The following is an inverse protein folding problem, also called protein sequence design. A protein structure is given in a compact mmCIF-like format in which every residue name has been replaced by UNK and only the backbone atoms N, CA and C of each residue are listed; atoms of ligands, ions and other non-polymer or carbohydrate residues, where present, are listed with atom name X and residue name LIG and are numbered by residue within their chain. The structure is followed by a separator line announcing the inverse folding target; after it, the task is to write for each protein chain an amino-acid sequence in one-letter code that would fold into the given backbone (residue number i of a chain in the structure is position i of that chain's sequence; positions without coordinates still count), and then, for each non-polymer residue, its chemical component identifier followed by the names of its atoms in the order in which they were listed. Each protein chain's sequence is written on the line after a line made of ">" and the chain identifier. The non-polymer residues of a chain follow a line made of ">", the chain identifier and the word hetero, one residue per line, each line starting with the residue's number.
data_IF_816330527482
#
_entry.id   IF_816330527482
#
_cell.length_a   1.000
_cell.length_b   1.000
_cell.length_c   1.000
_cell.angle_alpha   90.00
_cell.angle_beta   90.00
_cell.angle_gamma   90.00
#
_symmetry.space_group_name_H-M   'P 1'
#
loop_
_entity.id
_entity.type
_entity.pdbx_description
1 polymer ?
#
# COMPACT_ATOMS: atom_id res chain seq x y z
N UNK A 1 -2.85 23.09 15.08
CA UNK A 1 -1.18 23.00 14.45
C UNK A 1 -0.51 22.29 15.55
N UNK A 2 -0.49 22.59 16.50
CA UNK A 2 0.76 21.56 17.69
C UNK A 2 0.23 19.87 17.64
N UNK A 3 -1.24 19.81 17.48
CA UNK A 3 -1.78 18.73 17.28
C UNK A 3 -1.25 17.73 16.14
N UNK A 4 -1.32 18.31 15.13
CA UNK A 4 -0.19 17.79 13.85
C UNK A 4 1.15 17.58 13.80
N UNK A 5 1.78 18.93 15.02
CA UNK A 5 3.00 19.06 14.71
C UNK A 5 3.21 17.67 15.91
N UNK A 6 2.97 17.69 16.75
CA UNK A 6 3.20 16.69 17.53
C UNK A 6 2.81 14.88 17.60
N UNK A 7 2.18 14.85 16.44
CA UNK A 7 1.94 13.57 16.21
C UNK A 7 2.66 13.39 15.26
N UNK A 8 3.23 14.28 13.99
CA UNK A 8 4.28 14.12 12.93
C UNK A 8 5.53 13.39 13.17
N UNK A 9 5.98 14.46 14.39
CA UNK A 9 7.30 13.99 15.22
C UNK A 9 7.31 12.37 16.19
N UNK A 10 6.08 12.54 16.51
CA UNK A 10 5.52 11.40 17.57
C UNK A 10 5.84 9.93 16.71
N UNK A 11 4.57 10.19 15.44
CA UNK A 11 5.10 8.54 14.93
C UNK A 11 5.91 8.79 13.64
N UNK A 12 7.22 9.71 13.53
CA UNK A 12 8.53 9.52 12.96
C UNK A 12 9.24 9.15 13.55
N UNK A 13 9.17 9.24 15.39
CA UNK A 13 10.61 8.46 15.87
C UNK A 13 10.10 7.11 16.44
N UNK A 14 8.45 6.59 16.47
CA UNK A 14 7.84 5.59 16.86
C UNK A 14 7.93 4.54 16.09
N UNK A 15 8.54 3.56 16.57
CA UNK A 15 9.28 2.35 15.72
C UNK A 15 8.40 1.39 15.02
N UNK A 16 7.03 1.48 15.25
CA UNK A 16 6.09 0.79 14.50
C UNK A 16 5.01 1.88 13.75
N UNK A 17 5.42 1.66 12.11
CA UNK A 17 4.57 2.41 11.12
C UNK A 17 3.78 1.61 10.13
N UNK A 18 2.73 1.83 11.32
CA UNK A 18 1.65 1.35 10.64
C UNK A 18 0.32 2.68 9.98
N UNK A 19 0.05 2.29 8.72
CA UNK A 19 -0.66 3.51 7.96
C UNK A 19 -1.73 3.94 8.47
N UNK A 20 -2.42 3.25 9.20
CA UNK A 20 -3.68 3.79 10.26
C UNK A 20 -2.74 5.28 11.61
N UNK A 21 -1.74 4.89 12.03
CA UNK A 21 -1.09 6.28 12.19
C UNK A 21 -1.49 7.51 11.66
N UNK A 22 -1.45 7.83 10.31
CA UNK A 22 -1.50 8.96 9.80
C UNK A 22 -3.02 9.77 10.11
N UNK A 23 -3.75 8.83 10.39
CA UNK A 23 -4.73 9.53 10.77
C UNK A 23 -5.27 10.64 11.55
N UNK A 24 -3.89 10.59 12.45
CA UNK A 24 -3.38 11.40 13.84
C UNK A 24 -3.09 12.35 12.98
N UNK A 25 -2.20 12.51 12.05
CA UNK A 25 -1.65 13.77 11.37
C UNK A 25 -2.77 14.10 10.23
N UNK A 26 -2.88 13.36 9.59
CA UNK A 26 -4.04 14.39 8.16
C UNK A 26 -5.13 14.80 8.84
N UNK A 27 -6.13 14.50 9.62
CA UNK A 27 -7.31 15.21 10.12
C UNK A 27 -7.14 16.29 10.50
N UNK A 28 -5.86 16.88 10.98
CA UNK A 28 -5.46 18.04 11.83
C UNK A 28 -4.96 18.72 10.72
N UNK A 29 -4.49 18.32 9.88
CA UNK A 29 -4.00 18.79 8.69
C UNK A 29 -5.27 19.51 8.04
N UNK A 30 -6.00 18.84 7.55
CA UNK A 30 -7.44 18.72 6.58
C UNK A 30 -8.16 20.57 7.62
N UNK A 31 -8.29 19.78 8.42
CA UNK A 31 -8.86 21.21 9.42
C UNK A 31 -7.93 22.67 9.11
N UNK A 32 -6.93 22.49 9.17
CA UNK A 32 -5.81 23.88 9.09
C UNK A 32 -5.85 24.43 7.42
N UNK A 33 -5.90 23.23 6.63
CA UNK A 33 -6.01 23.21 5.28
C UNK A 33 -7.47 23.88 4.75
N UNK A 34 -8.57 23.38 5.44
CA UNK A 34 -9.81 24.34 5.09
C UNK A 34 -10.01 25.60 5.57
N UNK A 35 -9.40 26.07 7.50
CA UNK A 35 -9.64 26.90 7.75
C UNK A 35 -8.69 28.19 6.80
N UNK A 36 -6.89 27.59 6.29
CA UNK A 36 -5.96 28.93 5.29
C UNK A 36 -6.57 28.81 4.06
N UNK A 37 -7.49 28.11 3.43
CA UNK A 37 -7.85 28.16 2.33
C UNK A 37 -9.62 28.55 2.40
N UNK A 38 -10.39 29.15 3.43
CA UNK A 38 -10.93 30.27 3.47
C UNK A 38 -10.88 31.56 3.91
N UNK A 39 -9.69 31.48 4.62
CA UNK A 39 -9.10 32.97 5.01
C UNK A 39 -8.49 33.27 3.42
N UNK A 40 -7.86 32.60 2.83
CA UNK A 40 -7.67 33.23 1.75
C UNK A 40 -8.35 33.60 0.37
N UNK A 41 -9.58 32.55 0.40
CA UNK A 41 -10.53 33.05 -0.60
C UNK A 41 -11.07 34.30 0.31
N UNK A 42 -11.44 34.82 1.83
CA UNK A 42 -11.95 36.06 1.60
C UNK A 42 -10.96 37.17 1.80
N UNK A 43 -10.22 37.02 1.69
CA UNK A 43 -8.83 37.87 1.69
C UNK A 43 -9.02 38.48 0.11
N UNK A 44 -9.49 37.72 -0.72
CA UNK A 44 -9.30 37.79 -2.14
C UNK A 44 -10.48 39.24 -2.48
N UNK A 45 -10.26 40.54 -3.13
CA UNK A 45 -11.28 41.58 -3.33
C UNK A 45 -11.24 40.99 -4.67
N UNK A 46 -12.12 40.51 -5.00
CA UNK A 46 -12.62 39.50 -6.28
C UNK A 46 -12.63 40.09 -7.37
N UNK A 47 -13.68 41.43 -7.30
CA UNK A 47 -14.16 42.47 -8.32
C UNK A 47 -12.64 42.71 -8.84
N UNK A 48 -12.10 43.24 -8.05
CA UNK A 48 -10.34 44.51 -8.38
C UNK A 48 -9.43 42.99 -8.64
N UNK A 49 -9.68 42.19 -8.40
CA UNK A 49 -8.77 40.81 -8.57
C UNK A 49 -9.20 40.80 -10.07
N UNK A 50 -10.39 40.36 -10.37
CA UNK A 50 -10.60 39.94 -12.17
C UNK A 50 -10.44 41.58 -12.72
N UNK A 51 -10.37 42.40 -12.53
CA UNK A 51 -10.61 43.86 -13.25
C UNK A 51 -8.93 43.91 -13.64
N UNK A 52 -7.86 43.46 -13.01
CA UNK A 52 -6.35 43.70 -12.48
C UNK A 52 -5.67 42.84 -13.27
N UNK A 53 -6.69 41.33 -13.64
CA UNK A 53 -5.99 40.58 -14.63
C UNK A 53 -5.50 39.44 -13.94
N UNK A 54 -5.34 39.65 -12.13
CA UNK A 54 -5.03 38.96 -10.97
C UNK A 54 -5.85 36.97 -11.49
N UNK A 55 -6.60 36.94 -12.13
CA UNK A 55 -7.33 35.80 -12.03
C UNK A 55 -6.38 34.50 -12.95
N UNK A 56 -5.45 35.36 -13.88
CA UNK A 56 -4.29 34.68 -14.41
C UNK A 56 -3.65 34.01 -13.87
N UNK A 57 -2.76 34.83 -12.26
CA UNK A 57 -2.50 33.68 -11.42
C UNK A 57 -2.60 32.57 -10.76
N UNK A 58 -3.94 32.03 -10.97
CA UNK A 58 -4.45 31.28 -10.74
C UNK A 58 -4.06 29.98 -11.56
N UNK A 59 -4.32 30.51 -12.62
CA UNK A 59 -3.22 29.39 -13.57
C UNK A 59 -2.05 29.02 -13.99
N UNK A 60 -1.25 30.17 -13.62
CA UNK A 60 -0.25 30.61 -14.27
C UNK A 60 1.07 30.06 -13.20
N UNK A 61 0.49 30.16 -12.14
CA UNK A 61 1.12 29.53 -10.69
C UNK A 61 1.35 27.84 -10.67
N UNK A 62 0.40 27.08 -10.58
CA UNK A 62 -0.10 25.72 -11.32
C UNK A 62 0.72 25.51 -12.40
N UNK A 63 1.01 26.06 -13.64
CA UNK A 63 1.43 25.49 -14.78
C UNK A 63 2.74 25.67 -14.67
N UNK A 64 3.78 26.92 -14.15
CA UNK A 64 4.51 26.70 -13.56
C UNK A 64 5.21 25.59 -12.64
N UNK A 65 4.36 25.01 -11.84
CA UNK A 65 4.96 23.74 -11.18
C UNK A 65 4.45 22.86 -11.59
N UNK A 66 3.67 22.33 -12.32
CA UNK A 66 3.37 21.07 -13.47
C UNK A 66 4.66 21.01 -14.26
N UNK A 67 5.01 22.54 -14.84
CA UNK A 67 6.65 21.97 -15.71
C UNK A 67 7.92 22.21 -15.25
N UNK A 68 7.77 22.66 -13.54
CA UNK A 68 8.75 22.03 -13.03
C UNK A 68 8.82 20.71 -12.17
N UNK A 69 7.74 19.84 -12.08
CA UNK A 69 7.30 19.03 -11.71
C UNK A 69 8.15 17.86 -12.84
N UNK A 70 7.48 17.76 -14.12
CA UNK A 70 7.68 17.27 -15.35
C UNK A 70 9.27 17.40 -15.08
N UNK A 71 10.46 18.04 -15.26
CA UNK A 71 11.92 18.74 -15.52
C UNK A 71 12.50 17.51 -14.63
N UNK A 72 11.69 17.63 -13.08
CA UNK A 72 12.13 17.04 -11.99
C UNK A 72 12.11 15.41 -12.19
N UNK A 73 11.05 14.74 -13.04
CA UNK A 73 10.70 13.61 -13.17
C UNK A 73 11.71 13.38 -14.21
N UNK A 74 11.79 13.62 -15.20
CA UNK A 74 12.27 13.74 -16.31
C UNK A 74 14.19 13.74 -16.10
N UNK A 75 14.42 14.26 -14.69
CA UNK A 75 15.88 14.26 -14.09
C UNK A 75 16.03 13.56 -14.05
N UNK A 76 15.13 12.97 -12.97
CA UNK A 76 15.30 11.56 -11.85
C UNK A 76 14.98 10.16 -12.85
N UNK A 77 14.29 10.08 -13.78
CA UNK A 77 14.46 8.99 -15.04
C UNK A 77 15.73 8.63 -15.65
N UNK A 78 16.72 9.72 -15.14
CA UNK A 78 18.14 9.20 -15.92
C UNK A 78 18.96 9.23 -15.26
N UNK A 79 19.04 8.00 -14.85
CA UNK A 79 20.12 7.38 -14.04
C UNK A 79 20.42 5.78 -14.64
N UNK A 80 20.25 5.73 -15.95
CA UNK A 80 20.97 4.90 -16.60
C UNK A 80 21.58 5.35 -17.98
N UNK A 81 22.06 4.49 -18.42
CA UNK A 81 23.58 5.25 -19.64
C UNK A 81 22.55 5.39 -20.39
N UNK A 82 21.52 5.65 -21.25
CA UNK A 82 21.67 6.07 -22.79
C UNK A 82 20.42 7.58 -22.48
N UNK A 83 20.44 8.37 -21.99
CA UNK A 83 19.34 8.97 -21.93
C UNK A 83 18.97 10.69 -21.47
N UNK A 84 20.59 11.52 -21.63
CA UNK A 84 20.55 12.71 -20.91
C UNK A 84 19.54 13.71 -21.27
N UNK A 85 19.10 15.08 -20.37
CA UNK A 85 18.44 15.84 -20.06
C UNK A 85 18.62 16.50 -21.60
N UNK A 86 17.34 16.11 -22.54
CA UNK A 86 17.42 17.08 -23.63
C UNK A 86 17.09 18.05 -23.92
N UNK A 87 17.79 18.88 -24.63
CA UNK A 87 17.15 20.42 -24.77
C UNK A 87 15.80 21.12 -24.56
N UNK A 88 14.81 19.92 -24.94
CA UNK A 88 13.08 20.18 -24.55
C UNK A 88 13.02 20.32 -23.53
N UNK A 89 13.67 19.39 -22.41
CA UNK A 89 13.18 19.41 -20.78
C UNK A 89 14.27 20.96 -20.34
N UNK A 90 15.22 21.47 -21.31
CA UNK A 90 15.66 22.69 -20.40
C UNK A 90 14.49 23.75 -21.03
N UNK A 91 14.20 23.24 -22.28
CA UNK A 91 13.09 24.13 -22.99
C UNK A 91 12.15 24.98 -22.09
N UNK A 92 11.39 23.32 -21.36
CA UNK A 92 10.42 23.39 -20.51
C UNK A 92 10.51 23.79 -18.84
N UNK A 93 11.86 23.72 -18.82
CA UNK A 93 12.34 24.05 -17.25
C UNK A 93 12.31 25.92 -17.78
N UNK A 94 12.76 26.15 -18.70
CA UNK A 94 13.09 27.96 -18.82
C UNK A 94 11.53 28.70 -19.15
N UNK A 95 10.78 27.81 -19.73
CA UNK A 95 9.51 28.09 -19.87
C UNK A 95 8.85 28.37 -18.75
N UNK A 96 8.82 27.34 -17.92
CA UNK A 96 8.39 27.11 -16.75
C UNK A 96 8.79 28.62 -15.68
N UNK A 97 10.69 28.62 -15.35
CA UNK A 97 10.84 29.69 -14.72
C UNK A 97 10.28 31.45 -15.42
N UNK A 98 10.05 31.08 -16.57
CA UNK A 98 9.26 32.83 -17.43
C UNK A 98 7.94 32.71 -16.95
N UNK A 99 7.21 31.48 -16.96
CA UNK A 99 5.62 31.59 -16.37
C UNK A 99 5.80 31.68 -14.89
N UNK A 100 6.75 31.42 -14.27
CA UNK A 100 6.67 31.59 -12.73
C UNK A 100 7.33 32.88 -12.09
N UNK A 101 8.35 33.80 -13.20
CA UNK A 101 8.08 35.09 -13.15
C UNK A 101 7.20 36.18 -13.25
N UNK A 102 6.29 35.22 -14.73
CA UNK A 102 5.49 35.86 -14.50
C UNK A 102 4.06 35.90 -13.65
N UNK A 103 3.98 35.30 -13.13
CA UNK A 103 3.21 34.41 -11.90
C UNK A 103 3.29 35.41 -10.75
N UNK A 104 4.87 35.81 -10.23
CA UNK A 104 5.42 36.76 -9.54
C UNK A 104 5.12 38.07 -9.96
N UNK A 105 5.37 38.36 -11.14
CA UNK A 105 5.22 39.95 -11.52
C UNK A 105 3.68 39.81 -11.22
N UNK A 106 2.69 39.61 -11.49
CA UNK A 106 1.06 39.52 -11.60
C UNK A 106 0.99 39.63 -9.82
N UNK A 107 1.36 38.59 -9.01
CA UNK A 107 0.99 38.37 -7.69
C UNK A 107 1.48 40.23 -7.04
N UNK A 108 3.04 40.82 -7.33
CA UNK A 108 3.25 41.89 -6.92
C UNK A 108 2.45 43.18 -7.55
N UNK A 109 2.00 43.30 -8.57
CA UNK A 109 0.84 44.27 -8.88
C UNK A 109 -0.04 43.96 -8.69
N UNK A 110 -0.75 42.78 -8.20
CA UNK A 110 -2.05 42.54 -7.86
C UNK A 110 -2.08 42.49 -6.36
N UNK A 111 -1.32 42.66 -5.77
CA UNK A 111 -1.30 42.78 -4.71
C UNK A 111 -2.40 43.28 -3.35
N UNK A 112 -2.72 44.78 -4.10
CA UNK A 112 -3.53 44.71 -3.07
C UNK A 112 -5.35 44.26 -3.81
N UNK A 113 -5.11 43.64 -4.47
CA UNK A 113 -6.89 42.90 -5.05
C UNK A 113 -6.19 41.61 -4.20
N UNK A 114 -5.33 40.72 -3.56
CA UNK A 114 -5.03 39.47 -3.33
C UNK A 114 -4.54 38.32 -4.35
N UNK A 115 -3.60 39.23 -5.33
CA UNK A 115 -3.24 38.44 -6.66
C UNK A 115 -2.30 37.15 -5.64
N UNK A 116 -1.62 36.99 -4.72
CA UNK A 116 -1.16 35.82 -3.92
C UNK A 116 -1.86 35.25 -3.36
N UNK A 117 -2.82 35.33 -3.02
CA UNK A 117 -4.18 34.23 -2.26
C UNK A 117 -4.57 33.36 -3.72
N UNK A 118 -5.27 34.80 -5.07
CA UNK A 118 -5.53 33.77 -5.73
C UNK A 118 -4.28 33.00 -6.68
N UNK A 119 -3.21 33.32 -6.60
CA UNK A 119 -2.17 32.10 -6.54
C UNK A 119 -2.61 30.74 -6.16
N UNK A 120 -2.01 31.04 -5.06
CA UNK A 120 -2.25 30.23 -3.67
C UNK A 120 -3.77 29.34 -4.03
N UNK A 121 -4.47 29.76 -4.33
CA UNK A 121 -5.88 28.84 -4.39
C UNK A 121 -5.99 28.10 -5.77
N UNK A 122 -5.35 28.29 -6.68
CA UNK A 122 -4.64 28.27 -7.97
C UNK A 122 -4.44 26.68 -7.68
N UNK A 123 -2.64 26.61 -6.76
CA UNK A 123 -2.50 25.68 -6.25
C UNK A 123 -2.90 24.51 -5.21
N UNK A 124 -3.96 25.20 -4.78
CA UNK A 124 -4.79 24.51 -4.30
C UNK A 124 -5.68 23.65 -5.10
N UNK A 125 -6.30 24.06 -5.94
CA UNK A 125 -7.13 23.37 -6.89
C UNK A 125 -6.47 21.95 -7.54
N UNK A 126 -5.02 22.65 -8.13
CA UNK A 126 -3.96 21.84 -9.12
C UNK A 126 -3.99 20.48 -7.99
N UNK A 127 -3.28 20.60 -6.53
CA UNK A 127 -3.41 19.67 -5.67
C UNK A 127 -4.86 18.63 -5.08
N UNK A 128 -5.65 19.09 -5.49
CA UNK A 128 -7.37 19.02 -4.88
C UNK A 128 -7.50 17.78 -6.62
N UNK A 129 -7.29 18.67 -7.50
CA UNK A 129 -7.59 17.97 -9.02
C UNK A 129 -6.76 16.63 -8.71
N UNK A 130 -5.43 16.99 -8.80
CA UNK A 130 -4.75 15.56 -8.64
C UNK A 130 -4.73 14.73 -7.22
N UNK A 131 -5.48 14.95 -6.58
CA UNK A 131 -5.68 14.07 -4.92
C UNK A 131 -7.00 13.39 -5.56
N UNK A 132 -8.04 14.15 -6.12
CA UNK A 132 -9.26 13.34 -6.14
C UNK A 132 -8.69 12.25 -7.59
N UNK A 133 -8.51 12.48 -8.58
CA UNK A 133 -7.97 11.88 -9.27
C UNK A 133 -7.20 10.71 -8.88
N UNK A 134 -6.20 10.87 -8.44
CA UNK A 134 -5.38 9.61 -7.20
C UNK A 134 -6.83 8.37 -6.51
N UNK A 135 -7.67 9.36 -5.78
CA UNK A 135 -8.21 8.40 -5.30
C UNK A 135 -9.17 7.88 -5.86
N UNK A 136 -9.91 8.45 -6.94
CA UNK A 136 -10.47 7.43 -7.79
C UNK A 136 -9.80 6.68 -8.49
N UNK A 137 -8.67 6.80 -8.71
CA UNK A 137 -7.75 5.23 -9.60
C UNK A 137 -7.75 4.77 -8.29
N UNK A 138 -7.52 4.68 -7.41
CA UNK A 138 -7.32 3.78 -6.02
C UNK A 138 -8.58 3.11 -5.85
N UNK A 139 -9.33 3.41 -5.85
CA UNK A 139 -10.75 2.73 -5.33
C UNK A 139 -11.26 2.02 -6.74
N UNK A 140 -11.42 2.46 -7.75
CA UNK A 140 -11.81 1.55 -9.36
C UNK A 140 -11.09 1.37 -10.46
N UNK A 141 -10.15 2.00 -10.24
CA UNK A 141 -9.37 1.39 -11.38
C UNK A 141 -8.41 0.30 -10.86
N UNK A 142 -7.73 0.17 -9.99
CA UNK A 142 -7.08 -1.04 -9.90
C UNK A 142 -7.76 -1.91 -8.82
N UNK A 143 -7.98 -3.38 -9.18
CA UNK A 143 -8.62 -4.52 -8.76
C UNK A 143 -7.32 -5.27 -7.12
N UNK A 144 -7.72 -6.22 -6.93
CA UNK A 144 -6.37 -6.52 -5.29
C UNK A 144 -5.67 -7.32 -6.63
N UNK A 145 -5.69 -7.92 -7.69
CA UNK A 145 -4.27 -8.09 -8.30
C UNK A 145 -3.63 -7.10 -8.45
N UNK A 146 -3.43 -6.17 -8.37
CA UNK A 146 -2.77 -4.79 -8.15
C UNK A 146 -2.07 -4.61 -6.81
N UNK A 147 -0.78 -4.68 -6.94
CA UNK A 147 0.04 -4.59 -5.38
C UNK A 147 0.00 -3.01 -4.90
N UNK A 148 -1.18 -2.71 -4.35
CA UNK A 148 -1.41 -1.15 -3.68
C UNK A 148 -1.09 0.04 -2.94
N UNK A 149 0.29 0.31 -2.31
CA UNK A 149 0.85 0.65 -1.44
C UNK A 149 -0.15 1.67 -0.06
N UNK A 150 -1.07 1.83 -0.93
CA UNK A 150 -2.40 2.62 -0.21
C UNK A 150 -3.35 1.51 0.54
N UNK A 151 -2.80 0.37 0.55
CA UNK A 151 -2.96 -1.29 1.39
C UNK A 151 -2.02 -1.78 1.93
N UNK A 152 -2.46 -1.73 3.74
CA UNK A 152 -1.22 -2.15 4.33
C UNK A 152 -0.94 -3.60 4.58
N UNK A 153 -2.21 -4.60 4.08
CA UNK A 153 -2.03 -5.94 4.38
C UNK A 153 -2.99 -6.06 3.46
N UNK A 154 -2.80 -6.81 2.16
CA UNK A 154 -3.67 -6.98 0.89
C UNK A 154 -3.38 -8.30 0.97
N UNK A 155 -5.05 -9.41 0.28
CA UNK A 155 -5.23 -10.68 0.28
C UNK A 155 -4.58 -10.54 -1.08
N UNK A 156 -3.96 -11.40 -1.56
CA UNK A 156 -3.47 -12.04 -2.67
C UNK A 156 -5.17 -12.52 -3.93
N UNK A 157 -4.78 -11.82 -5.48
CA UNK A 157 -6.46 -12.33 -6.21
C UNK A 157 -6.50 -13.28 -5.89
N UNK A 158 -5.31 -14.53 -5.74
CA UNK A 158 -5.73 -15.83 -5.91
C UNK A 158 -6.16 -16.67 -4.34
N UNK A 159 -6.72 -15.68 -3.50
CA UNK A 159 -7.63 -16.24 -2.63
C UNK A 159 -8.87 -16.50 -3.11
N UNK A 160 -9.31 -15.03 -3.70
CA UNK A 160 -10.78 -15.08 -4.35
C UNK A 160 -11.03 -16.39 -5.16
N UNK A 161 -10.01 -16.74 -6.07
CA UNK A 161 -10.30 -17.73 -7.07
C UNK A 161 -10.22 -19.07 -6.48
N UNK A 162 -9.13 -19.29 -5.28
CA UNK A 162 -9.38 -20.55 -4.62
C UNK A 162 -10.82 -20.21 -3.37
N UNK A 163 -11.01 -19.42 -3.06
CA UNK A 163 -12.80 -19.74 -2.49
C UNK A 163 -13.54 -20.13 -3.99
N UNK A 164 -13.40 -19.41 -4.65
CA UNK A 164 -14.49 -19.60 -5.75
C UNK A 164 -14.31 -21.08 -6.24
N UNK A 165 -13.30 -21.63 -6.56
CA UNK A 165 -13.13 -23.33 -6.47
C UNK A 165 -13.25 -23.60 -5.68
N UNK A 166 -13.45 -23.75 -4.31
CA UNK A 166 -13.67 -24.60 -2.94
C UNK A 166 -15.36 -24.50 -3.11
N UNK A 167 -15.85 -23.52 -3.33
CA UNK A 167 -16.98 -23.39 -3.09
C UNK A 167 -17.79 -24.01 -4.43
N UNK A 168 -17.46 -24.43 -5.77
CA UNK A 168 -17.86 -25.00 -6.80
C UNK A 168 -17.68 -26.70 -6.74
N UNK A 169 -16.68 -26.95 -5.97
CA UNK A 169 -16.28 -28.09 -6.09
C UNK A 169 -16.80 -28.59 -4.78
N UNK A 170 -16.49 -28.84 -3.60
CA UNK A 170 -16.78 -28.51 -2.39
C UNK A 170 -17.89 -28.47 -1.61
N UNK A 171 -18.19 -27.12 -1.46
CA UNK A 171 -18.96 -26.30 -0.44
C UNK A 171 -20.29 -26.79 -0.60
N UNK A 172 -20.58 -26.61 -2.16
CA UNK A 172 -21.71 -26.74 -2.32
C UNK A 172 -22.42 -28.38 -2.84
N UNK A 173 -21.40 -29.38 -2.75
CA UNK A 173 -21.93 -30.71 -3.04
C UNK A 173 -22.02 -31.48 -1.12
N UNK A 174 -20.82 -30.61 -0.48
CA UNK A 174 -21.11 -31.21 1.23
C UNK A 174 -22.20 -30.90 1.92
N UNK A 175 -23.13 -29.81 1.41
CA UNK A 175 -24.09 -29.28 2.40
C UNK A 175 -25.51 -30.26 2.18
N UNK A 176 -25.59 -31.46 1.39
CA UNK A 176 -26.15 -32.38 1.47
C UNK A 176 -25.45 -33.80 2.32
N UNK A 177 -24.22 -33.63 2.91
CA UNK A 177 -23.63 -34.93 3.59
C UNK A 177 -23.17 -34.33 4.57
N UNK A 178 -23.16 -33.02 5.33
CA UNK A 178 -22.87 -33.01 6.65
C UNK A 178 -23.87 -33.16 7.72
N UNK A 179 -23.78 -34.11 8.42
CA UNK A 179 -24.36 -34.94 9.40
C UNK A 179 -24.39 -34.14 10.75
N UNK A 180 -24.99 -34.18 11.68
CA UNK A 180 -24.85 -33.35 13.18
C UNK A 180 -23.70 -33.79 13.99
N UNK A 181 -22.87 -34.90 13.78
CA UNK A 181 -21.59 -35.00 14.04
C UNK A 181 -20.25 -34.28 13.36
N UNK A 182 -20.00 -33.34 13.84
CA UNK A 182 -18.55 -32.36 13.90
C UNK A 182 -17.54 -33.18 13.61
N UNK A 183 -16.52 -34.07 13.25
CA UNK A 183 -15.65 -34.73 13.40
C UNK A 183 -14.77 -33.23 13.61
N UNK A 184 -13.48 -34.14 13.99
CA UNK A 184 -12.09 -32.94 14.57
C UNK A 184 -11.39 -32.03 13.35
N UNK A 185 -11.99 -32.87 12.67
CA UNK A 185 -11.45 -32.96 10.84
C UNK A 185 -12.40 -32.47 10.11
N UNK A 186 -11.99 -31.16 9.33
CA UNK A 186 -13.23 -30.66 8.63
C UNK A 186 -12.92 -31.06 6.64
N UNK A 187 -13.95 -30.73 6.10
CA UNK A 187 -13.35 -31.08 4.25
C UNK A 187 -12.86 -30.41 4.14
N UNK A 188 -12.37 -29.12 4.28
CA UNK A 188 -11.34 -28.46 4.11
C UNK A 188 -10.59 -27.91 5.23
N UNK A 189 -9.78 -28.14 5.37
CA UNK A 189 -8.52 -27.37 6.56
C UNK A 189 -7.84 -26.15 5.71
N UNK A 190 -7.52 -25.46 6.57
CA UNK A 190 -7.25 -24.21 6.47
C UNK A 190 -5.64 -23.97 7.05
N UNK A 191 -4.05 -24.26 6.70
CA UNK A 191 -3.67 -23.79 7.48
C UNK A 191 -3.68 -22.44 8.26
N UNK A 192 -3.41 -22.46 10.03
CA UNK A 192 -3.64 -21.11 10.72
C UNK A 192 -2.91 -20.37 9.94
N UNK A 193 -1.71 -20.83 9.62
CA UNK A 193 -0.79 -19.33 9.74
C UNK A 193 -0.99 -18.19 8.29
N UNK A 194 -1.96 -18.77 7.43
CA UNK A 194 -2.37 -18.45 6.42
C UNK A 194 -4.25 -17.68 6.32
N UNK A 195 -4.96 -17.82 8.25
CA UNK A 195 -6.05 -17.58 8.06
C UNK A 195 -6.70 -16.07 8.01
N UNK A 196 -5.42 -15.17 8.34
CA UNK A 196 -6.10 -13.64 8.65
C UNK A 196 -6.74 -13.49 6.60
N UNK A 197 -5.84 -13.53 6.07
CA UNK A 197 -7.18 -13.30 4.61
C UNK A 197 -7.91 -14.27 3.77
N UNK A 198 -7.88 -15.09 4.44
CA UNK A 198 -9.13 -16.08 3.92
C UNK A 198 -10.66 -15.94 5.25
N UNK A 199 -10.29 -15.41 6.00
CA UNK A 199 -11.12 -15.34 7.30
C UNK A 199 -12.70 -15.04 6.95
N UNK A 200 -12.49 -13.72 5.75
CA UNK A 200 -14.02 -13.12 5.40
C UNK A 200 -14.40 -13.89 4.26
N UNK A 201 -13.71 -15.28 3.23
CA UNK A 201 -14.27 -15.26 2.03
C UNK A 201 -14.93 -16.71 2.83
N UNK A 202 -14.28 -17.07 3.61
CA UNK A 202 -14.75 -18.45 4.20
C UNK A 202 -15.57 -19.07 5.30
N UNK A 203 -16.31 -17.41 5.82
CA UNK A 203 -16.62 -17.55 7.29
C UNK A 203 -17.97 -18.44 7.07
N UNK A 204 -18.89 -18.41 6.03
CA UNK A 204 -19.90 -18.72 5.84
C UNK A 204 -20.02 -20.51 5.97
N UNK A 205 -18.54 -20.76 5.19
CA UNK A 205 -18.23 -22.64 5.42
C UNK A 205 -17.65 -22.93 6.58
N UNK A 206 -16.84 -21.95 7.30
CA UNK A 206 -16.51 -22.19 8.71
C UNK A 206 -17.65 -22.36 9.62
N UNK A 207 -18.52 -21.61 9.64
CA UNK A 207 -19.79 -21.44 10.68
C UNK A 207 -20.92 -22.24 10.31
N UNK A 208 -20.84 -23.10 9.05
CA UNK A 208 -21.75 -24.83 8.56
C UNK A 208 -20.70 -25.09 9.22
N UNK A 209 -19.24 -25.50 9.29
CA UNK A 209 -18.61 -26.85 9.63
C UNK A 209 -17.72 -27.49 8.51
N UNK A 210 -17.90 -26.80 7.34
CA UNK A 210 -17.53 -27.17 6.47
C UNK A 210 -16.07 -26.97 6.29
N UNK A 211 -15.30 -25.74 6.82
CA UNK A 211 -13.76 -25.19 6.53
C UNK A 211 -13.83 -25.51 8.42
N UNK A 212 -12.26 -25.83 8.46
CA UNK A 212 -11.75 -25.22 9.69
C UNK A 212 -10.54 -24.42 9.74
N UNK A 213 -10.19 -23.85 10.57
CA UNK A 213 -8.53 -23.20 10.47
C UNK A 213 -7.70 -24.18 11.52
N UNK A 214 -6.89 -24.97 10.62
CA UNK A 214 -6.15 -25.73 11.59
C UNK A 214 -4.78 -25.44 11.43
N UNK A 215 -3.62 -25.70 12.71
CA UNK A 215 -2.49 -25.81 13.50
C UNK A 215 -1.94 -27.58 12.36
N UNK A 216 -0.73 -26.79 11.72
CA UNK A 216 0.23 -27.80 11.35
C UNK A 216 2.05 -27.64 11.42
N UNK A 217 1.75 -27.30 12.68
CA UNK A 217 3.57 -26.92 13.42
C UNK A 217 3.70 -27.89 13.63
N UNK A 218 5.21 -28.36 14.05
CA UNK A 218 5.30 -29.47 14.83
C UNK A 218 6.58 -28.79 16.22
N UNK A 219 6.75 -29.70 17.31
CA UNK A 219 7.43 -29.22 17.91
C UNK A 219 8.41 -28.19 18.13
N UNK A 220 9.29 -28.51 16.87
CA UNK A 220 10.40 -27.33 16.82
C UNK A 220 10.08 -25.81 16.37
N UNK A 221 8.44 -25.52 16.18
CA UNK A 221 7.82 -24.19 15.48
C UNK A 221 7.19 -23.46 16.74
N UNK A 222 7.82 -22.16 16.49
CA UNK A 222 7.06 -21.16 17.20
C UNK A 222 5.42 -21.32 17.63
N UNK A 223 5.01 -21.22 18.94
CA UNK A 223 3.38 -21.39 18.76
C UNK A 223 2.78 -22.48 18.71
N UNK A 224 3.88 -23.86 18.24
CA UNK A 224 3.00 -25.37 18.09
C UNK A 224 2.05 -25.69 19.87
N UNK A 225 1.90 -26.80 19.51
CA UNK A 225 1.42 -27.25 21.07
C UNK A 225 -0.05 -28.58 20.62
N UNK A 226 0.28 -29.64 21.39
CA UNK A 226 -0.41 -30.74 21.32
C UNK A 226 -1.59 -31.09 20.57
N UNK A 227 -2.10 -30.00 20.47
CA UNK A 227 -3.40 -29.99 19.23
C UNK A 227 -3.00 -29.67 17.70
N UNK A 228 -2.06 -29.64 17.51
CA UNK A 228 -1.46 -29.30 16.08
C UNK A 228 -1.34 -31.08 15.41
N UNK A 229 -1.72 -30.65 14.10
CA UNK A 229 -1.81 -32.20 13.43
C UNK A 229 -0.40 -31.86 12.69
N UNK A 230 0.33 -33.40 12.96
CA UNK A 230 0.80 -33.59 11.91
C UNK A 230 1.17 -34.21 10.67
N UNK A 231 1.99 -33.40 9.63
CA UNK A 231 1.44 -33.88 8.22
C UNK A 231 2.53 -35.37 8.03
N UNK A 232 3.36 -35.70 9.00
CA UNK A 232 4.52 -36.41 8.84
C UNK A 232 3.41 -38.21 8.73
N UNK A 233 2.76 -38.39 9.23
CA UNK A 233 2.17 -39.40 9.43
C UNK A 233 0.84 -39.32 8.52
N UNK A 234 0.43 -40.56 8.20
CA UNK A 234 -0.93 -40.38 7.52
C UNK A 234 -2.14 -40.84 8.07
N UNK A 235 -3.26 -40.13 7.57
CA UNK A 235 -4.13 -40.60 8.73
C UNK A 235 -4.50 -41.94 8.98
N UNK A 236 -5.05 -42.68 9.86
CA UNK A 236 -5.53 -44.40 9.93
C UNK A 236 -6.68 -44.00 8.54
N UNK A 237 -6.77 -45.65 8.73
CA UNK A 237 -7.77 -45.74 7.12
C UNK A 237 -9.00 -45.86 8.05
N UNK A 238 -9.62 -45.44 8.87
CA UNK A 238 -10.73 -45.12 9.66
C UNK A 238 -11.17 -43.84 9.99
N UNK A 239 -9.83 -42.77 9.55
CA UNK A 239 -9.85 -41.43 10.17
C UNK A 239 -10.59 -40.60 8.70
N UNK A 240 -11.30 -39.54 8.88
CA UNK A 240 -12.18 -38.85 8.15
C UNK A 240 -10.72 -38.01 7.51
N UNK A 241 -10.04 -37.93 6.39
CA UNK A 241 -8.95 -37.77 5.65
C UNK A 241 -9.72 -36.31 5.14
N UNK A 242 -9.09 -34.92 4.78
CA UNK A 242 -9.67 -33.73 4.28
C UNK A 242 -9.67 -33.94 2.26
N UNK A 243 -10.75 -33.09 1.95
CA UNK A 243 -10.94 -33.31 0.34
C UNK A 243 -10.14 -32.35 0.24
N UNK A 244 -9.61 -30.84 0.64
CA UNK A 244 -8.68 -30.13 0.44
C UNK A 244 -7.90 -29.49 1.50
N UNK A 245 -6.77 -29.33 1.50
CA UNK A 245 -6.16 -28.87 2.22
C UNK A 245 -5.35 -27.53 1.85
N UNK A 246 -5.00 -26.34 2.32
CA UNK A 246 -4.36 -25.58 2.33
C UNK A 246 -3.27 -24.72 3.03
N UNK A 247 -2.15 -24.93 2.62
CA UNK A 247 -0.94 -25.11 3.64
C UNK A 247 0.01 -23.50 3.14
N UNK A 248 0.58 -22.96 4.04
CA UNK A 248 2.08 -22.48 4.04
C UNK A 248 2.64 -22.45 2.84
N UNK A 249 3.74 -22.61 2.66
CA UNK A 249 4.74 -22.77 1.74
C UNK A 249 6.06 -23.45 2.43
N UNK A 250 6.02 -22.82 3.45
CA UNK A 250 6.56 -23.51 4.81
C UNK A 250 6.48 -25.09 5.22
N UNK A 251 5.25 -24.76 5.56
CA UNK A 251 3.97 -26.69 5.79
C UNK A 251 4.58 -27.37 4.68
N UNK A 252 4.23 -27.05 3.68
CA UNK A 252 3.85 -27.47 2.04
C UNK A 252 5.44 -28.20 1.64
N UNK A 253 6.14 -27.60 2.21
CA UNK A 253 7.54 -27.98 1.91
C UNK A 253 8.24 -28.99 2.40
N UNK A 254 7.75 -29.52 3.75
CA UNK A 254 7.84 -30.65 4.89
C UNK A 254 6.87 -32.11 3.95
N UNK A 255 7.68 -32.70 3.81
CA UNK A 255 7.85 -34.25 2.95
C UNK A 255 6.56 -34.99 3.79
N UNK A 256 5.52 -34.52 3.70
CA UNK A 256 4.56 -35.65 4.97
C UNK A 256 3.60 -36.66 3.89
N UNK A 257 3.68 -37.72 4.58
CA UNK A 257 3.24 -38.90 4.29
C UNK A 257 1.45 -38.64 3.67
N UNK A 258 0.97 -38.03 4.63
CA UNK A 258 -0.29 -37.10 4.41
C UNK A 258 -0.53 -36.97 3.08
N UNK A 259 -0.01 -35.96 2.86
CA UNK A 259 0.28 -35.48 1.22
C UNK A 259 0.53 -36.07 -0.20
N UNK A 260 0.66 -37.65 0.21
CA UNK A 260 1.38 -38.26 -0.94
C UNK A 260 0.35 -38.56 -1.69
N UNK A 261 -1.28 -38.82 -1.14
CA UNK A 261 -2.40 -38.94 -2.05
C UNK A 261 -3.41 -37.68 -2.62
N UNK A 262 -2.74 -36.47 -2.56
CA UNK A 262 -2.82 -35.03 -3.37
C UNK A 262 -2.39 -34.58 -4.78
N UNK A 263 -2.98 -34.21 -5.20
CA UNK A 263 -2.60 -33.31 -6.25
C UNK A 263 -2.35 -31.48 -5.78
N UNK A 264 -0.82 -31.34 -5.63
CA UNK A 264 -0.30 -30.24 -5.51
C UNK A 264 -0.75 -28.96 -6.46
N UNK A 265 -0.86 -28.26 -6.34
CA UNK A 265 -1.28 -26.91 -6.66
C UNK A 265 -0.09 -26.23 -7.10
N UNK A 266 0.00 -25.51 -8.70
CA UNK A 266 0.80 -23.89 -8.52
C UNK A 266 0.90 -23.58 -6.79
N UNK A 267 1.72 -22.31 -6.91
CA UNK A 267 2.53 -21.31 -5.74
C UNK A 267 1.07 -20.56 -5.81
N UNK A 268 0.54 -20.18 -4.66
CA UNK A 268 -0.59 -18.82 -4.69
C UNK A 268 -0.21 -17.98 -3.80
N UNK A 269 -0.58 -16.94 -3.77
CA UNK A 269 -0.60 -15.85 -3.35
C UNK A 269 -1.36 -14.83 -1.83
N UNK A 270 -1.38 -15.72 -0.52
CA UNK A 270 -1.92 -15.32 0.58
C UNK A 270 -1.48 -13.63 0.70
N UNK A 271 -1.07 -13.59 2.01
CA UNK A 271 -0.66 -11.96 2.12
C UNK A 271 0.00 -11.09 1.23
N UNK A 272 0.23 -10.40 0.56
CA UNK A 272 1.15 -9.25 0.04
C UNK A 272 1.49 -7.95 0.95
N UNK A 273 2.83 -8.28 1.15
CA UNK A 273 3.10 -7.18 2.11
C UNK A 273 4.19 -6.17 1.20
N UNK A 274 3.95 -4.59 0.98
CA UNK A 274 4.87 -3.76 0.59
C UNK A 274 6.13 -3.67 0.65
N UNK A 275 6.68 -3.32 -0.31
CA UNK A 275 8.67 -3.77 0.44
C UNK A 275 9.13 -2.32 1.71
N UNK A 276 9.69 -2.73 2.62
CA UNK A 276 9.66 -1.73 3.57
C UNK A 276 11.10 -0.82 3.49
N UNK A 277 11.08 -0.66 2.12
CA UNK A 277 12.36 0.52 1.89
C UNK A 277 12.39 1.44 2.15
N UNK A 278 11.12 2.04 2.98
CA UNK A 278 11.46 3.23 4.17
C UNK A 278 11.82 2.67 5.73
N UNK A 279 12.28 1.35 6.01
CA UNK A 279 13.41 0.77 7.02
C UNK A 279 14.75 1.05 6.55
N UNK A 280 15.51 1.35 7.51
CA UNK A 280 16.97 0.74 7.45
C UNK A 280 17.20 -0.41 7.01
N UNK A 281 17.51 -1.19 6.01
CA UNK A 281 18.23 -2.04 5.73
C UNK A 281 18.58 -2.82 7.29
N UNK A 282 18.85 -4.38 7.60
CA UNK A 282 18.90 -4.91 8.55
C UNK A 282 19.11 -3.70 9.98
N UNK A 283 17.98 -3.01 10.11
CA UNK A 283 17.91 -2.78 11.29
C UNK A 283 17.32 -3.60 12.56
N UNK A 284 18.47 -3.71 13.87
CA UNK A 284 18.07 -4.25 15.23
C UNK A 284 17.76 -3.51 15.68
N UNK A 285 16.60 -2.87 15.82
CA UNK A 285 16.54 -1.87 16.75
C UNK A 285 16.86 -2.59 18.18
N UNK A 286 16.22 -3.39 18.86
CA UNK A 286 16.09 -3.94 20.02
C UNK A 286 18.01 -4.31 20.60
N UNK A 287 18.75 -4.13 19.70
CA UNK A 287 20.25 -4.37 20.42
C UNK A 287 21.09 -2.80 19.56
N UNK A 288 20.20 -1.70 19.60
CA UNK A 288 20.63 -0.58 19.20
C UNK A 288 20.54 0.37 20.09
N UNK A 289 21.50 1.30 20.74
CA UNK A 289 21.58 2.36 21.32
C UNK A 289 20.97 3.84 20.68
N UNK A 290 19.84 4.36 21.27
CA UNK A 290 18.77 5.10 20.62
C UNK A 290 19.59 6.44 19.88
N UNK A 291 20.86 6.63 20.12
CA UNK A 291 22.06 8.03 19.33
C UNK A 291 22.04 7.07 18.54
N UNK A 292 22.71 6.05 18.47
CA UNK A 292 23.60 5.12 17.13
C UNK A 292 22.27 5.04 16.16
N UNK A 293 21.14 4.74 16.86
CA UNK A 293 19.88 4.49 16.03
C UNK A 293 19.39 5.85 15.37
N UNK A 294 19.59 7.10 15.96
CA UNK A 294 19.16 7.88 15.19
C UNK A 294 20.15 8.69 13.97
N UNK A 295 21.38 8.46 14.64
CA UNK A 295 22.73 8.54 13.33
C UNK A 295 22.36 7.82 12.00
N UNK A 296 22.31 6.46 12.60
CA UNK A 296 22.21 5.65 11.07
C UNK A 296 20.93 6.27 10.42
N UNK A 297 19.70 6.36 11.24
CA UNK A 297 18.45 6.68 10.35
C UNK A 297 18.76 8.17 9.77
N UNK A 298 19.19 8.89 10.09
CA UNK A 298 19.93 10.07 9.34
C UNK A 298 20.29 10.24 8.24
N UNK A 299 21.45 8.76 8.44
CA UNK A 299 22.41 8.84 7.18
C UNK A 299 21.43 8.23 6.37
N UNK A 300 20.82 7.08 6.54
CA UNK A 300 19.74 6.40 5.44
C UNK A 300 18.96 7.51 4.88
N UNK A 301 18.59 8.51 5.42
CA UNK A 301 17.49 9.50 4.78
C UNK A 301 18.08 10.01 4.31
N UNK A 302 19.73 10.31 4.49
CA UNK A 302 20.41 11.11 3.62
C UNK A 302 20.67 10.46 2.06
N UNK A 303 20.94 9.09 2.20
CA UNK A 303 21.09 8.57 1.26
C UNK A 303 19.86 8.29 0.18
N UNK A 304 18.69 8.24 0.49
CA UNK A 304 17.80 8.36 0.03
C UNK A 304 17.20 9.45 -0.76
N UNK A 305 17.42 10.81 0.23
CA UNK A 305 16.72 11.97 -0.29
C UNK A 305 17.99 12.25 -1.40
N UNK A 306 19.03 11.93 -1.10
CA UNK A 306 20.06 12.01 -2.50
C UNK A 306 19.55 11.32 -3.69
N UNK A 307 19.23 9.80 -3.36
CA UNK A 307 19.65 8.82 -4.48
C UNK A 307 18.57 9.36 -5.56
N UNK A 308 18.35 9.96 -6.72
CA UNK A 308 18.12 9.78 -8.28
C UNK A 308 16.80 8.72 -8.51
N UNK A 309 17.76 7.40 -8.24
CA UNK A 309 16.30 5.92 -8.57
C UNK A 309 14.99 6.28 -7.03
N UNK A 310 15.65 6.67 -5.89
CA UNK A 310 14.85 6.77 -5.08
C UNK A 310 13.52 7.61 -5.26
N UNK A 311 13.86 8.84 -5.86
CA UNK A 311 12.45 9.80 -6.16
C UNK A 311 12.02 9.44 -7.77
N UNK A 312 12.68 9.03 -8.35
CA UNK A 312 12.19 8.18 -9.72
C UNK A 312 11.33 7.10 -9.46
N UNK A 313 11.53 6.45 -8.29
CA UNK A 313 10.34 5.28 -7.91
C UNK A 313 9.42 6.29 -7.01
N UNK A 314 9.64 7.33 -6.22
CA UNK A 314 8.60 7.92 -5.88
C UNK A 314 7.77 8.49 -6.42
N UNK A 315 8.11 9.55 -7.48
CA UNK A 315 7.61 9.79 -8.53
C UNK A 315 6.74 8.95 -9.35
N UNK A 316 7.24 7.92 -10.20
CA UNK A 316 6.49 6.89 -10.74
C UNK A 316 5.14 6.72 -10.08
N UNK A 317 5.42 6.04 -8.76
CA UNK A 317 3.97 5.94 -7.70
C UNK A 317 3.72 6.80 -7.94
N UNK A 318 3.39 8.31 -7.07
CA UNK A 318 2.66 9.49 -6.98
C UNK A 318 1.79 9.87 -8.62
N UNK A 319 2.97 9.84 -9.77
CA UNK A 319 2.53 10.44 -11.12
C UNK A 319 1.33 8.92 -11.72
N UNK A 320 1.89 8.27 -12.14
CA UNK A 320 1.79 6.95 -12.66
C UNK A 320 1.36 5.69 -12.31
N UNK A 321 1.18 5.49 -10.64
CA UNK A 321 0.48 4.56 -10.38
C UNK A 321 2.12 3.71 -10.50
N UNK A 322 2.83 3.91 -11.11
CA UNK A 322 3.90 2.50 -10.78
C UNK A 322 4.07 1.82 -9.91
N UNK A 323 3.86 0.38 -9.57
CA UNK A 323 3.10 -0.94 -8.84
C UNK A 323 4.15 -1.72 -9.16
N UNK A 324 5.37 -1.39 -10.16
CA UNK A 324 6.43 -2.72 -10.63
C UNK A 324 7.03 -3.47 -9.21
N UNK A 325 7.13 -2.71 -8.34
CA UNK A 325 8.24 -3.56 -7.31
C UNK A 325 7.44 -5.06 -6.99
N UNK A 326 8.64 -5.14 -6.56
CA UNK A 326 8.19 -6.98 -5.84
C UNK A 326 7.88 -6.61 -4.25
N UNK A 327 6.77 -6.81 -4.56
CA UNK A 327 6.04 -7.14 -2.90
C UNK A 327 6.54 -8.70 -1.85
N UNK A 328 7.04 -8.62 -0.76
CA UNK A 328 6.94 -9.61 -0.15
C UNK A 328 5.83 -10.61 -0.30
N UNK A 329 5.35 -11.82 -1.08
CA UNK A 329 4.69 -12.79 -0.71
C UNK A 329 4.82 -13.69 0.42
N UNK A 330 3.37 -14.22 1.29
CA UNK A 330 3.23 -15.43 1.74
C UNK A 330 2.54 -16.19 0.85
N UNK A 331 3.49 -17.13 0.29
CA UNK A 331 2.98 -17.89 -0.64
C UNK A 331 2.04 -19.53 0.10
N UNK A 332 0.84 -19.87 -0.23
CA UNK A 332 0.26 -21.47 0.13
C UNK A 332 0.21 -21.84 -1.18
N UNK A 333 -0.09 -23.65 -1.02
CA UNK A 333 -0.39 -24.62 -1.88
C UNK A 333 -1.51 -25.16 -1.81
N UNK A 334 -2.24 -25.44 -2.30
CA UNK A 334 -3.27 -26.00 -2.55
C UNK A 334 -3.43 -27.10 -2.73
N UNK A 335 -3.79 -28.26 -1.91
CA UNK A 335 -3.82 -29.90 -1.79
C UNK A 335 -5.04 -30.93 -2.18
N UNK A 336 -5.66 -31.12 -3.17
CA UNK A 336 -6.90 -31.65 -3.78
C UNK A 336 -6.73 -33.67 -4.09
N UNK A 337 -7.80 -34.07 -3.58
CA UNK A 337 -7.86 -35.41 -3.74
C UNK A 337 -8.99 -36.13 -4.63
#
# INVERSE_FOLDING_TARGET
>A
TIWAGVTFLAYTLASEKMPWLLVNITLPLIFLSAKFLGDLAESVRWRLALRRGAAASFFLAPLAALGGLFFLYAYTGNAGDDGGISGQHWAVLAGSAVVLAAAAYLVRITSNAGGGAVAALGMAALLLGFGIWSGLRAAYTFDDSNREILVYAQGGSDLRETFASLEDRVFSQSLEEAGPNLTPRRVVEVDYDIWYPFQWYVRDAESSGLLRFTCFKVEDDDGWNDSCNSLETPPADDEFKPTSLLLTADHAGRSGAELEGYEKSEPLHSLLWFPETYRRPSEARQDEEWKDELKKDLGFFKDVATSRGAWRSALGYWIFRDLEQDWFTGDYYQFDR
#
